data_IF_795079565512
#
_entry.id   IF_795079565512
#
_cell.length_a   1.000
_cell.length_b   1.000
_cell.length_c   1.000
_cell.angle_alpha   90.00
_cell.angle_beta   90.00
_cell.angle_gamma   90.00
#
_symmetry.space_group_name_H-M   'P 1'
#
loop_
_entity.id
_entity.type
_entity.pdbx_description
1 polymer ?
#
# COMPACT_ATOMS: atom_id res chain seq x y z
N UNK A 1 11.67 9.27 0.98
CA UNK A 1 11.29 7.61 0.71
C UNK A 1 9.46 7.87 0.50
N UNK A 2 9.06 6.79 -0.38
CA UNK A 2 7.68 6.69 -0.54
C UNK A 2 8.06 5.95 0.87
N UNK A 3 6.03 6.30 1.70
CA UNK A 3 5.37 5.59 2.47
C UNK A 3 4.67 4.98 2.45
N UNK A 4 4.31 4.03 2.95
CA UNK A 4 3.04 3.04 2.92
C UNK A 4 2.38 2.65 3.98
N UNK A 5 1.14 1.94 3.89
CA UNK A 5 0.42 1.21 4.80
C UNK A 5 0.26 0.13 4.58
N UNK A 6 0.34 -0.77 5.48
CA UNK A 6 -0.32 -2.57 5.09
C UNK A 6 -1.54 -2.73 5.92
N UNK A 7 -2.72 -3.24 4.93
CA UNK A 7 -3.66 -3.17 5.49
C UNK A 7 -4.43 -4.65 5.35
N UNK A 8 -4.37 -5.40 6.20
CA UNK A 8 -4.69 -6.42 6.57
C UNK A 8 -6.20 -6.85 6.50
N UNK A 9 -6.99 -7.45 5.66
CA UNK A 9 -8.00 -7.97 5.17
C UNK A 9 -8.77 -9.29 5.86
N UNK A 10 -10.03 -9.73 6.10
CA UNK A 10 -10.80 -11.10 6.89
C UNK A 10 -10.54 -12.12 6.04
N UNK A 11 -9.71 -11.97 4.13
CA UNK A 11 -9.92 -13.38 3.84
C UNK A 11 -8.49 -13.22 3.53
N UNK A 12 -7.85 -13.27 4.83
CA UNK A 12 -6.30 -13.58 4.85
C UNK A 12 -4.94 -12.48 3.66
N UNK A 13 -5.56 -11.82 2.65
CA UNK A 13 -4.83 -11.21 1.93
C UNK A 13 -4.16 -10.42 2.93
N UNK A 14 -3.33 -9.22 2.03
CA UNK A 14 -2.61 -7.86 2.68
C UNK A 14 -2.31 -7.13 1.67
N UNK A 15 -2.66 -5.93 1.53
CA UNK A 15 -2.21 -4.98 0.91
C UNK A 15 -1.58 -3.61 1.09
N UNK A 16 -0.51 -3.45 0.07
CA UNK A 16 0.26 -2.36 0.65
C UNK A 16 -0.28 -1.07 -0.37
N UNK A 17 -0.47 0.10 0.44
CA UNK A 17 -0.98 1.37 -0.33
C UNK A 17 -0.21 2.37 -0.14
N UNK A 18 -0.10 2.67 -1.19
CA UNK A 18 0.94 4.17 -1.15
C UNK A 18 0.36 5.42 -0.18
N UNK A 19 1.13 5.32 0.87
CA UNK A 19 -0.12 6.65 1.46
C UNK A 19 0.78 8.46 1.08
N UNK A 20 2.31 8.12 1.03
CA UNK A 20 3.02 9.39 0.37
C UNK A 20 4.25 9.18 -0.57
N UNK A 21 4.00 10.09 -1.34
CA UNK A 21 5.23 9.83 -2.49
C UNK A 21 6.38 10.67 -1.88
N UNK A 22 7.43 10.13 -2.33
CA UNK A 22 9.05 10.44 -2.18
C UNK A 22 8.62 11.96 -2.95
N UNK A 23 9.95 12.80 -2.71
CA UNK A 23 10.29 14.24 -3.32
C UNK A 23 10.54 13.94 -4.82
N UNK A 24 10.93 12.93 -5.41
CA UNK A 24 11.24 12.21 -7.17
C UNK A 24 10.20 12.07 -7.62
N UNK A 25 9.34 11.13 -6.60
CA UNK A 25 7.78 10.13 -7.19
C UNK A 25 6.78 11.56 -7.55
N UNK A 26 6.84 12.77 -6.89
CA UNK A 26 5.91 13.71 -7.11
C UNK A 26 5.89 14.22 -8.83
N UNK A 27 7.22 14.60 -8.96
CA UNK A 27 7.57 14.95 -10.12
C UNK A 27 7.41 13.92 -11.16
N UNK A 28 7.55 12.32 -11.54
CA UNK A 28 7.31 11.48 -12.19
C UNK A 28 6.45 10.59 -11.77
N UNK A 29 4.99 10.47 -12.52
CA UNK A 29 4.22 9.37 -12.71
C UNK A 29 4.48 7.80 -13.03
N UNK A 30 5.62 7.95 -13.40
CA UNK A 30 6.28 5.99 -13.27
C UNK A 30 7.25 6.35 -12.12
N UNK A 31 7.20 6.58 -11.88
CA UNK A 31 8.39 6.45 -10.76
C UNK A 31 8.30 5.28 -10.02
N UNK A 32 8.77 4.35 -9.67
CA UNK A 32 9.43 3.10 -9.55
C UNK A 32 10.66 3.60 -7.70
N UNK A 33 9.96 3.49 -6.94
CA UNK A 33 10.68 3.73 -5.41
C UNK A 33 11.69 2.11 -4.77
N UNK A 34 12.85 1.90 -5.79
CA UNK A 34 12.89 0.12 -6.21
C UNK A 34 13.92 0.00 -5.01
N UNK A 35 14.11 0.97 -3.76
CA UNK A 35 15.08 1.27 -2.85
C UNK A 35 14.82 1.97 -1.33
N UNK A 36 13.73 3.00 -1.61
CA UNK A 36 13.36 4.07 -0.62
C UNK A 36 12.38 3.71 -0.13
N UNK A 37 11.94 3.38 0.06
CA UNK A 37 10.33 3.26 0.82
C UNK A 37 10.05 2.23 2.38
N UNK A 38 9.02 2.89 2.74
CA UNK A 38 8.75 2.34 4.36
C UNK A 38 7.21 2.50 5.07
N UNK A 39 6.83 1.36 5.53
CA UNK A 39 5.54 0.81 5.65
C UNK A 39 5.40 1.88 7.21
N UNK A 40 4.64 3.02 7.53
CA UNK A 40 4.49 3.81 8.93
C UNK A 40 3.22 3.49 9.25
N UNK A 41 2.49 2.35 8.91
CA UNK A 41 1.10 2.12 9.82
C UNK A 41 0.87 0.29 8.99
N UNK A 42 0.61 -0.32 9.96
CA UNK A 42 0.18 -1.52 9.28
C UNK A 42 -1.42 -1.75 10.73
N UNK A 43 -2.71 -1.82 9.61
CA UNK A 43 -3.71 -2.25 10.36
C UNK A 43 -4.68 -2.78 10.11
N UNK A 44 -5.34 -3.62 10.26
CA UNK A 44 -6.44 -4.85 10.17
C UNK A 44 -7.72 -4.43 9.92
N UNK A 45 -8.65 -4.47 8.49
CA UNK A 45 -9.87 -4.64 8.05
C UNK A 45 -10.80 -5.51 8.37
N UNK A 46 -10.96 -6.51 9.97
CA UNK A 46 -11.07 -7.49 10.33
C UNK A 46 -12.87 -8.02 9.52
N UNK A 47 -14.02 -6.52 8.96
CA UNK A 47 -14.78 -6.60 7.94
C UNK A 47 -15.18 -6.81 6.57
N UNK A 48 -13.93 -6.12 6.07
CA UNK A 48 -13.43 -6.07 4.56
C UNK A 48 -12.50 -7.15 3.91
N UNK A 49 -13.18 -7.52 2.68
CA UNK A 49 -12.07 -8.57 2.17
C UNK A 49 -11.31 -7.32 1.06
N UNK A 50 -10.49 -7.69 0.70
CA UNK A 50 -9.43 -7.17 -0.31
C UNK A 50 -10.05 -7.20 -1.83
N UNK A 51 -9.65 -6.68 -2.81
CA UNK A 51 -10.37 -5.82 -4.15
C UNK A 51 -10.35 -7.68 -5.00
N UNK A 52 -9.17 -7.92 -5.08
CA UNK A 52 -8.93 -9.17 -5.82
C UNK A 52 -9.96 -10.43 -4.85
N UNK A 53 -10.57 -10.66 -3.80
CA UNK A 53 -11.32 -11.33 -3.56
C UNK A 53 -12.73 -10.95 -3.65
N UNK A 54 -13.32 -9.68 -3.66
CA UNK A 54 -14.69 -8.85 -4.33
C UNK A 54 -14.89 -8.94 -5.59
N UNK A 55 -13.87 -9.06 -6.67
CA UNK A 55 -13.94 -8.91 -8.14
C UNK A 55 -13.51 -10.60 -8.57
N UNK A 56 -14.15 -11.40 -7.87
CA UNK A 56 -14.15 -12.47 -8.60
C UNK A 56 -15.49 -12.73 -8.46
#
# INVERSE_FOLDING_TARGET
MCQYETVHFSCGHMERRLIKHCHFARNDPNHQCFGAWCIKREWTQPHANCRSCIER
#
